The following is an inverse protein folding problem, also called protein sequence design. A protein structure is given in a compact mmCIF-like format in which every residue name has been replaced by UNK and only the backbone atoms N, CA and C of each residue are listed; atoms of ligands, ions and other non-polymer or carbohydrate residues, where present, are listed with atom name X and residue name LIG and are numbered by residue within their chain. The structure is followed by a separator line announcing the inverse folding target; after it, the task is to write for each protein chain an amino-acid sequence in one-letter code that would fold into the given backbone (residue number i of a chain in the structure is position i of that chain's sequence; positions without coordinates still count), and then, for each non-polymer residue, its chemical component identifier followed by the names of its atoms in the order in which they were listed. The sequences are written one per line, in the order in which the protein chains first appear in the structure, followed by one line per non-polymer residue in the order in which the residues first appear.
data_IF_532670694450
#
_entry.id   IF_532670694450
#
_cell.length_a   1.000
_cell.length_b   1.000
_cell.length_c   1.000
_cell.angle_alpha   90.00
_cell.angle_beta   90.00
_cell.angle_gamma   90.00
#
_symmetry.space_group_name_H-M   'P 1'
#
loop_
_entity.id
_entity.type
_entity.pdbx_description
1 polymer ?
#
# COMPACT_ATOMS: atom_id res chain seq x y z
N UNK A 1 6.15 -7.59 6.81
CA UNK A 1 4.53 -6.77 6.72
C UNK A 1 3.74 -8.33 7.44
N UNK A 2 3.64 -9.53 7.32
CA UNK A 2 3.16 -10.34 8.16
C UNK A 2 3.18 -9.72 9.92
N UNK A 3 4.07 -9.61 10.30
CA UNK A 3 4.73 -9.62 11.75
C UNK A 3 4.15 -8.11 11.98
N UNK A 4 4.31 -7.33 11.42
CA UNK A 4 4.01 -5.97 11.66
C UNK A 4 2.08 -6.28 11.90
N UNK A 5 1.82 -6.71 10.73
CA UNK A 5 -0.11 -6.94 10.84
C UNK A 5 -0.57 -7.60 12.08
N UNK A 6 0.15 -8.46 12.33
CA UNK A 6 -0.19 -9.53 13.72
C UNK A 6 -0.12 -8.32 14.63
N UNK A 7 1.59 -7.54 14.91
CA UNK A 7 1.14 -6.85 16.07
C UNK A 7 0.33 -5.50 16.17
N UNK A 8 0.18 -4.62 15.15
CA UNK A 8 -0.36 -3.11 14.71
C UNK A 8 -1.68 -3.75 14.99
N UNK A 9 -2.33 -4.89 15.08
CA UNK A 9 -3.99 -5.21 15.54
C UNK A 9 -4.18 -5.39 16.60
N UNK A 10 -3.34 -5.60 17.28
CA UNK A 10 -3.38 -5.20 19.29
C UNK A 10 -3.70 -3.52 19.57
N UNK A 11 -3.05 -2.60 18.77
CA UNK A 11 -3.52 -1.53 18.69
C UNK A 11 -4.48 -0.58 17.18
N UNK A 12 -5.09 -1.11 16.35
CA UNK A 12 -5.92 -1.33 15.63
C UNK A 12 -6.48 -2.59 15.09
N UNK A 13 -7.20 -3.07 15.82
CA UNK A 13 -8.02 -4.09 15.52
C UNK A 13 -8.71 -4.49 14.43
N UNK A 14 -9.40 -3.47 13.09
CA UNK A 14 -9.69 -3.32 12.04
C UNK A 14 -8.47 -3.09 10.90
N UNK A 15 -7.37 -2.97 11.24
CA UNK A 15 -6.05 -3.34 10.23
C UNK A 15 -5.88 -4.27 9.35
N UNK A 16 -6.39 -4.30 8.29
CA UNK A 16 -6.31 -5.58 6.80
C UNK A 16 -4.73 -5.18 6.22
N UNK A 17 -4.16 -6.57 6.05
CA UNK A 17 -3.36 -7.13 4.74
C UNK A 17 -3.77 -7.29 3.50
N UNK A 18 -3.24 -6.66 2.46
CA UNK A 18 -3.63 -6.94 1.68
C UNK A 18 -2.46 -7.26 0.61
N UNK A 19 -2.40 -8.33 -0.08
CA UNK A 19 -0.93 -8.87 -0.80
C UNK A 19 -1.56 -8.13 -2.11
N UNK A 20 -0.56 -8.05 -2.58
CA UNK A 20 -0.90 -7.38 -4.12
C UNK A 20 -0.16 -8.02 -5.30
N UNK A 21 0.17 -9.36 -5.64
CA UNK A 21 1.00 -10.07 -6.45
C UNK A 21 1.25 -9.38 -7.92
N UNK A 22 0.56 -8.62 -8.31
CA UNK A 22 0.81 -8.27 -9.41
C UNK A 22 -0.06 -6.72 -9.93
N UNK A 23 0.89 -5.80 -9.34
CA UNK A 23 0.95 -4.40 -9.21
C UNK A 23 0.48 -3.78 -10.75
N UNK A 24 1.31 -4.04 -11.65
CA UNK A 24 1.30 -3.34 -12.99
C UNK A 24 -0.24 -3.80 -13.39
N UNK A 25 -0.93 -5.42 -13.19
CA UNK A 25 -2.32 -5.35 -14.03
C UNK A 25 -2.93 -4.81 -12.97
N UNK A 26 -3.14 -4.85 -11.48
CA UNK A 26 -4.54 -3.77 -11.01
C UNK A 26 -3.96 -2.38 -11.39
N UNK A 27 -2.82 -2.31 -11.96
CA UNK A 27 -2.68 -0.65 -12.37
C UNK A 27 -3.54 -0.24 -13.83
N UNK A 28 -3.42 -1.44 -14.38
CA UNK A 28 -4.04 -1.26 -15.58
C UNK A 28 -5.46 -1.39 -15.77
N UNK A 29 -5.65 -2.54 -14.87
CA UNK A 29 -7.32 -2.53 -14.79
C UNK A 29 -8.15 -1.23 -14.38
N UNK A 30 -7.14 -0.12 -13.19
CA UNK A 30 -7.63 0.84 -12.61
C UNK A 30 -7.88 1.73 -13.70
N UNK A 31 -6.79 1.82 -14.42
CA UNK A 31 -6.68 2.88 -15.35
C UNK A 31 -7.83 2.70 -16.79
N UNK A 32 -8.08 1.25 -16.90
CA UNK A 32 -9.18 0.69 -17.71
C UNK A 32 -10.41 1.27 -17.44
N UNK A 33 -10.74 1.37 -15.97
CA UNK A 33 -11.87 1.37 -15.34
C UNK A 33 -12.37 3.05 -15.56
N UNK A 34 -11.14 3.63 -15.09
CA UNK A 34 -11.22 5.26 -15.42
C UNK A 34 -11.06 5.67 -16.81
N UNK A 35 -10.88 5.33 -17.66
CA UNK A 35 -10.71 5.61 -19.09
C UNK A 35 -12.94 5.58 -19.14
N UNK A 36 -12.87 4.34 -18.82
CA UNK A 36 -14.45 3.88 -18.91
C UNK A 36 -15.47 4.66 -18.43
N UNK A 37 -15.01 5.15 -17.36
CA UNK A 37 -15.79 6.29 -16.41
C UNK A 37 -15.61 7.86 -17.67
N UNK A 38 -14.56 8.23 -17.80
CA UNK A 38 -14.56 9.28 -18.15
C UNK A 38 -15.21 9.10 -20.15
N UNK A 39 -15.52 8.22 -20.39
CA UNK A 39 -16.12 7.61 -21.67
C UNK A 39 -17.61 7.55 -21.69
N UNK A 40 -18.14 7.78 -19.92
CA UNK A 40 -19.90 7.48 -19.84
C UNK A 40 -20.37 6.40 -19.35
N UNK A 41 -19.11 5.36 -18.93
CA UNK A 41 -19.56 4.39 -18.45
C UNK A 41 -19.41 4.47 -16.74
N UNK A 42 -20.21 5.39 -15.96
CA UNK A 42 -19.68 5.20 -14.63
C UNK A 42 -19.62 5.00 -14.05
N UNK A 43 -20.41 3.71 -14.35
CA UNK A 43 -20.30 2.51 -13.64
C UNK A 43 -18.77 1.34 -13.32
N UNK A 44 -18.21 1.81 -14.24
CA UNK A 44 -16.99 0.73 -14.24
C UNK A 44 -16.30 0.73 -12.94
N UNK A 45 -15.40 -0.42 -12.17
CA UNK A 45 -14.68 -0.11 -11.37
C UNK A 45 -13.88 -0.95 -11.56
N UNK A 46 -12.62 -0.73 -11.23
CA UNK A 46 -11.63 -1.51 -10.97
C UNK A 46 -11.55 -2.82 -9.65
N UNK A 47 -11.18 -4.05 -10.09
CA UNK A 47 -11.00 -4.92 -8.97
C UNK A 47 -10.28 -4.56 -7.62
N UNK A 48 -9.12 -3.73 -7.56
CA UNK A 48 -8.43 -3.17 -6.85
C UNK A 48 -9.32 -1.87 -5.77
N UNK A 49 -10.37 -1.38 -6.54
CA UNK A 49 -11.26 -0.23 -5.87
C UNK A 49 -12.21 -1.01 -5.16
N UNK A 50 -12.56 -2.15 -5.79
CA UNK A 50 -13.36 -3.01 -5.05
C UNK A 50 -12.83 -3.63 -3.95
N UNK A 51 -11.46 -4.06 -3.50
CA UNK A 51 -10.71 -4.96 -2.56
C UNK A 51 -10.81 -3.98 -0.98
N UNK A 52 -10.92 -2.33 -1.70
CA UNK A 52 -10.32 -1.14 -0.79
C UNK A 52 -11.81 -0.55 -0.25
N UNK A 53 -12.94 -1.12 -1.01
CA UNK A 53 -14.28 -0.51 -0.59
C UNK A 53 -14.79 -1.12 0.84
N UNK A 54 -14.46 -1.72 1.68
CA UNK A 54 -14.88 -2.17 2.67
C UNK A 54 -13.95 -1.42 4.02
N UNK A 55 -13.12 -0.46 3.36
CA UNK A 55 -11.95 0.35 4.54
C UNK A 55 -12.66 1.59 4.43
N UNK A 56 -12.88 2.07 6.24
CA UNK A 56 -13.50 3.52 6.46
C UNK A 56 -12.78 4.95 5.75
N UNK A 57 -13.49 6.13 5.23
CA UNK A 57 -13.03 6.92 3.95
C UNK A 57 -11.95 7.37 4.60
N UNK A 58 -11.63 7.49 6.08
CA UNK A 58 -10.37 8.28 6.68
C UNK A 58 -9.08 6.51 6.96
N UNK A 59 -9.76 5.94 6.46
CA UNK A 59 -8.54 5.05 6.46
C UNK A 59 -7.14 5.45 5.73
N UNK A 60 -6.04 5.14 6.01
CA UNK A 60 -4.63 5.43 5.33
C UNK A 60 -4.26 3.72 4.94
N UNK A 61 -3.47 3.66 3.97
CA UNK A 61 -2.73 2.91 3.69
C UNK A 61 -1.36 2.92 3.87
N UNK A 62 -0.33 1.65 4.52
CA UNK A 62 0.93 1.86 4.20
C UNK A 62 0.83 0.52 3.33
N UNK A 63 2.09 0.82 2.03
CA UNK A 63 2.07 0.17 1.08
C UNK A 63 3.55 -0.31 1.38
N UNK A 64 4.07 -1.74 1.36
CA UNK A 64 5.50 -1.94 1.01
C UNK A 64 5.99 -2.87 -0.13
N UNK A 65 7.08 -2.74 -0.67
CA UNK A 65 7.89 -3.26 -1.72
C UNK A 65 9.11 -3.60 -1.88
N UNK A 66 9.68 -4.74 -2.28
CA UNK A 66 10.71 -5.20 -2.69
C UNK A 66 11.25 -4.06 -4.18
N UNK A 67 11.46 -2.75 -3.96
CA UNK A 67 11.26 -2.58 -5.65
C UNK A 67 10.91 -0.73 -5.33
N UNK A 68 10.89 0.18 -5.91
CA UNK A 68 10.46 1.61 -5.72
C UNK A 68 9.28 1.95 -5.23
N UNK A 69 8.89 2.30 -4.17
CA UNK A 69 7.85 2.71 -3.70
C UNK A 69 6.89 3.21 -4.99
N UNK A 70 7.58 4.05 -5.43
CA UNK A 70 6.33 4.58 -6.84
C UNK A 70 5.10 3.68 -6.88
N UNK A 71 5.60 2.22 -7.25
CA UNK A 71 5.08 1.28 -8.03
C UNK A 71 3.75 1.32 -7.29
N UNK A 72 3.86 1.38 -6.02
CA UNK A 72 1.97 0.91 -5.32
C UNK A 72 1.50 2.38 -4.95
N UNK A 73 2.35 3.58 -4.94
CA UNK A 73 1.88 5.16 -4.43
C UNK A 73 0.42 5.77 -5.27
N UNK A 74 0.07 5.19 -6.39
CA UNK A 74 -1.12 4.86 -7.06
C UNK A 74 -2.70 4.77 -6.61
N UNK A 75 -1.71 3.95 -5.47
CA UNK A 75 -2.84 3.30 -4.98
C UNK A 75 -3.76 4.32 -3.81
N UNK A 76 -3.32 5.27 -3.58
CA UNK A 76 -3.93 6.61 -2.89
C UNK A 76 -4.68 7.14 -3.89
N UNK A 77 -4.84 7.52 -5.59
CA UNK A 77 -5.24 7.91 -6.02
C UNK A 77 -6.41 7.36 -6.17
N UNK A 78 -5.99 6.10 -6.24
CA UNK A 78 -7.25 4.61 -6.67
C UNK A 78 -7.93 4.42 -5.65
N UNK A 79 -7.92 5.17 -4.40
CA UNK A 79 -9.04 4.61 -3.35
C UNK A 79 -9.37 6.20 -2.46
N UNK A 80 -8.82 7.15 -3.08
CA UNK A 80 -8.93 8.32 -2.14
C UNK A 80 -7.97 8.42 -0.90
N UNK A 81 -7.32 7.90 -0.69
CA UNK A 81 -6.94 7.46 0.88
C UNK A 81 -5.07 7.81 0.83
N UNK A 82 -4.84 8.71 2.09
CA UNK A 82 -3.14 8.79 2.61
C UNK A 82 -2.44 7.50 2.00
N UNK A 83 -1.38 8.05 1.76
CA UNK A 83 -0.28 6.86 1.33
C UNK A 83 0.95 6.95 2.25
N UNK A 84 1.75 5.80 2.64
CA UNK A 84 2.79 5.95 3.19
C UNK A 84 3.30 4.88 2.34
N UNK A 85 4.24 4.93 1.61
CA UNK A 85 4.93 4.16 0.64
C UNK A 85 6.67 3.63 1.10
N UNK A 86 6.84 2.24 1.65
CA UNK A 86 7.73 2.30 2.31
C UNK A 86 7.98 1.43 0.82
N UNK A 87 9.57 1.51 0.20
CA UNK A 87 9.88 0.19 -0.84
C UNK A 87 11.92 1.08 -1.16
N UNK A 88 12.54 0.23 -1.88
CA UNK A 88 13.79 0.56 -2.13
C UNK A 88 14.00 1.75 -3.53
N UNK A 89 14.83 2.35 -2.45
CA UNK A 89 14.93 3.72 -3.48
C UNK A 89 16.52 4.04 -4.01
N UNK A 90 17.66 2.67 -3.45
CA UNK A 90 18.73 2.94 -3.80
C UNK A 90 19.26 1.52 -4.16
N UNK A 91 20.10 1.31 -4.58
CA UNK A 91 20.96 0.30 -5.32
C UNK A 91 22.16 -0.03 -4.86
N UNK A 92 22.70 -1.60 -5.06
CA UNK A 92 24.42 -1.36 -4.81
C UNK A 92 24.71 -2.20 -3.23
N UNK A 93 23.73 -2.34 -2.14
CA UNK A 93 24.44 -3.08 -1.31
C UNK A 93 24.13 -4.52 -1.17
N UNK A 94 25.19 -4.95 -0.15
CA UNK A 94 25.32 -6.25 0.15
C UNK A 94 25.41 -6.63 1.61
N UNK A 95 24.59 -7.28 1.71
CA UNK A 95 24.25 -7.92 3.46
C UNK A 95 23.59 -9.29 3.57
N UNK A 96 22.90 -9.39 5.08
CA UNK A 96 21.42 -10.18 4.82
C UNK A 96 20.51 -9.67 4.68
N UNK A 97 19.50 -10.50 4.65
CA UNK A 97 18.31 -10.36 4.14
C UNK A 97 17.32 -9.07 5.39
N UNK A 98 17.94 -9.52 6.43
CA UNK A 98 17.06 -8.65 7.70
C UNK A 98 17.76 -7.31 7.84
N UNK A 99 19.34 -7.29 7.67
CA UNK A 99 20.22 -6.23 7.58
C UNK A 99 19.28 -4.91 6.32
N UNK A 100 19.41 -5.61 5.21
CA UNK A 100 18.33 -5.01 3.69
C UNK A 100 17.60 -4.61 4.15
N UNK A 101 16.42 -5.38 4.42
CA UNK A 101 15.52 -4.84 4.89
C UNK A 101 15.27 -3.66 5.79
N UNK A 102 15.94 -3.76 6.84
CA UNK A 102 16.27 -2.56 7.81
C UNK A 102 16.68 -1.56 7.17
N UNK A 103 17.99 -1.76 6.34
CA UNK A 103 18.50 -0.30 5.95
C UNK A 103 17.62 0.25 4.88
N UNK A 104 16.73 -0.44 4.22
CA UNK A 104 15.82 -0.01 3.22
C UNK A 104 14.36 0.53 3.91
N UNK A 105 14.44 0.32 4.96
CA UNK A 105 13.17 0.60 5.71
C UNK A 105 11.87 0.28 5.32
N UNK A 106 12.03 -1.25 4.97
CA UNK A 106 10.86 -2.12 4.50
C UNK A 106 10.74 -3.59 5.84
N UNK A 107 11.37 -3.30 6.64
CA UNK A 107 11.14 -4.88 7.74
C UNK A 107 10.21 -4.16 8.77
N UNK A 108 9.68 -4.94 9.79
CA UNK A 108 8.88 -4.85 10.26
C UNK A 108 8.57 -3.66 11.02
N UNK A 109 9.53 -2.86 11.65
CA UNK A 109 9.67 -2.31 12.74
C UNK A 109 9.28 -0.56 11.75
N UNK A 110 9.93 -0.67 10.55
CA UNK A 110 9.34 0.78 9.68
C UNK A 110 7.67 0.35 9.13
N UNK A 111 7.52 -0.52 9.03
CA UNK A 111 6.06 -0.52 8.54
C UNK A 111 5.19 -0.30 9.82
N UNK A 112 5.45 -0.75 11.48
CA UNK A 112 4.75 -0.17 12.45
C UNK A 112 4.55 1.14 12.55
N UNK A 113 6.27 1.93 12.33
CA UNK A 113 6.62 3.78 12.65
C UNK A 113 5.96 3.59 11.68
N UNK A 114 5.79 3.92 10.14
CA UNK A 114 4.67 4.34 9.29
C UNK A 114 3.19 3.80 9.62
N UNK A 115 3.14 2.66 10.38
CA UNK A 115 0.76 2.84 10.70
C UNK A 115 1.06 3.76 11.67
N UNK A 116 1.55 3.98 12.75
CA UNK A 116 2.07 4.82 14.07
C UNK A 116 1.92 6.14 13.01
N UNK A 117 2.44 6.52 12.24
CA UNK A 117 2.72 7.94 11.93
C UNK A 117 1.20 8.27 10.83
N UNK A 118 0.60 7.07 10.18
CA UNK A 118 -1.10 6.90 9.94
C UNK A 118 -2.06 7.01 10.81
N UNK A 119 -1.57 6.82 11.89
CA UNK A 119 -2.80 6.67 12.81
C UNK A 119 -2.44 8.30 13.43
N UNK A 120 -1.57 8.94 13.47
CA UNK A 120 -1.35 10.17 14.11
C UNK A 120 -1.70 11.73 12.97
N UNK A 121 -1.58 11.40 11.87
CA UNK A 121 -2.15 12.45 10.91
C UNK A 121 -3.08 12.55 10.12
N UNK A 122 -4.09 12.33 11.43
CA UNK A 122 -6.10 12.08 11.21
C UNK A 122 -6.45 13.16 10.89
#
# INVERSE_FOLDING_TARGET
AIAAHEEIREDVPGAGLLVVTSPDRAYQDWNHAWRNRASGRYEARSHIGRLLDPLSDNAALVTVIDGHPSALSWLGSASRRRVYSLGVEKFGQSGDIADLYHLHGIDSDAILNACAAACLGR
#
